data_IF_584186054913
#
_entry.id   IF_584186054913
#
_cell.length_a   1.000
_cell.length_b   1.000
_cell.length_c   1.000
_cell.angle_alpha   90.00
_cell.angle_beta   90.00
_cell.angle_gamma   90.00
#
_symmetry.space_group_name_H-M   'P 1'
#
loop_
_entity.id
_entity.type
_entity.pdbx_description
1 polymer ?
#
# COMPACT_ATOMS: atom_id res chain seq x y z
N UNK A 1 -15.14 -1.47 20.73
CA UNK A 1 -14.47 -1.17 19.53
C UNK A 1 -15.20 0.17 19.74
N UNK A 2 -14.12 0.98 19.22
CA UNK A 2 -14.31 2.83 19.79
C UNK A 2 -15.34 3.73 18.65
N UNK A 3 -15.68 4.37 18.96
CA UNK A 3 -16.49 5.15 17.86
C UNK A 3 -15.91 5.62 16.82
N UNK A 4 -14.68 6.29 16.85
CA UNK A 4 -13.45 6.30 15.96
C UNK A 4 -13.34 5.10 15.27
N UNK A 5 -13.38 4.24 15.22
CA UNK A 5 -12.92 3.07 14.65
C UNK A 5 -14.06 2.68 14.08
N UNK A 6 -15.23 2.32 14.09
CA UNK A 6 -16.75 2.08 13.48
C UNK A 6 -16.62 2.76 12.73
N UNK A 7 -16.51 4.40 12.48
CA UNK A 7 -16.53 5.50 11.69
C UNK A 7 -15.78 4.76 10.36
N UNK A 8 -14.47 5.03 11.08
CA UNK A 8 -13.64 4.63 9.51
C UNK A 8 -13.87 3.74 8.85
N UNK A 9 -14.04 2.29 9.65
CA UNK A 9 -14.68 1.12 9.03
C UNK A 9 -15.87 1.41 7.76
N UNK A 10 -16.73 2.04 8.61
CA UNK A 10 -18.01 2.52 7.61
C UNK A 10 -17.35 3.34 6.38
N UNK A 11 -16.39 4.48 6.68
CA UNK A 11 -15.50 4.91 5.29
C UNK A 11 -15.06 4.33 4.49
N UNK A 12 -14.06 3.09 5.08
CA UNK A 12 -13.63 2.04 4.16
C UNK A 12 -14.59 1.33 3.15
N UNK A 13 -15.59 0.93 3.93
CA UNK A 13 -16.30 0.24 2.94
C UNK A 13 -17.65 1.27 2.08
N UNK A 14 -17.49 2.44 2.56
CA UNK A 14 -18.43 3.66 1.51
C UNK A 14 -17.58 3.39 0.68
N UNK A 15 -16.25 3.67 0.78
CA UNK A 15 -15.19 4.83 -0.34
C UNK A 15 -13.99 3.98 -0.84
N UNK A 16 -14.23 2.67 -0.11
CA UNK A 16 -13.10 1.69 -0.39
C UNK A 16 -11.50 2.16 0.16
N UNK A 17 -11.37 3.29 0.75
CA UNK A 17 -10.05 3.48 1.35
C UNK A 17 -10.95 4.56 2.20
N UNK A 18 -9.73 5.06 3.49
CA UNK A 18 -9.92 5.50 4.42
C UNK A 18 -8.82 5.86 5.13
N UNK A 19 -8.47 7.38 5.63
CA UNK A 19 -7.05 7.96 6.52
C UNK A 19 -7.43 7.63 8.10
N UNK A 20 -6.91 6.94 8.31
CA UNK A 20 -6.58 6.96 9.95
C UNK A 20 -5.35 7.66 10.23
N UNK A 21 -5.61 9.44 10.87
CA UNK A 21 -4.93 9.85 11.49
C UNK A 21 -3.73 9.69 12.83
N UNK A 22 -2.74 10.12 12.62
CA UNK A 22 -1.66 9.95 14.21
C UNK A 22 -1.89 8.00 14.04
N UNK A 23 -1.73 7.72 13.31
CA UNK A 23 -1.62 5.95 13.40
C UNK A 23 -0.66 4.93 14.22
N UNK A 24 0.67 5.70 13.44
CA UNK A 24 1.98 5.78 14.63
C UNK A 24 2.41 7.07 14.87
N UNK A 25 2.67 6.42 16.58
CA UNK A 25 3.35 7.26 17.53
C UNK A 25 4.33 7.84 17.02
N UNK A 26 4.41 9.59 17.20
CA UNK A 26 5.37 10.20 16.55
C UNK A 26 7.25 9.63 16.81
N UNK A 27 7.42 8.78 17.55
CA UNK A 27 8.90 8.41 18.15
C UNK A 27 8.87 7.03 17.56
N UNK A 28 7.42 6.36 17.21
CA UNK A 28 7.78 4.82 16.16
C UNK A 28 7.78 5.69 15.05
N UNK A 29 6.97 6.46 14.44
CA UNK A 29 7.30 7.17 13.07
C UNK A 29 8.76 7.82 12.52
N UNK A 30 9.45 8.34 13.77
CA UNK A 30 10.81 8.58 13.71
C UNK A 30 11.35 7.35 13.39
N UNK A 31 11.51 6.79 14.38
CA UNK A 31 12.47 5.42 14.23
C UNK A 31 12.44 4.57 12.85
N UNK A 32 11.06 4.54 12.62
CA UNK A 32 11.07 3.58 11.58
C UNK A 32 11.46 3.87 10.11
N UNK A 33 11.26 5.75 10.02
CA UNK A 33 12.14 6.77 9.22
C UNK A 33 13.36 6.52 9.07
N UNK A 34 13.84 6.47 10.27
CA UNK A 34 15.31 6.69 10.54
C UNK A 34 15.87 5.16 9.47
N UNK A 35 15.44 4.01 10.39
CA UNK A 35 15.90 2.83 9.90
C UNK A 35 15.75 2.39 8.38
N UNK A 36 14.19 2.71 7.77
CA UNK A 36 13.97 3.18 6.32
C UNK A 36 15.17 3.87 5.78
N UNK A 37 15.47 4.74 6.04
CA UNK A 37 16.33 6.03 5.39
C UNK A 37 17.86 5.13 5.13
N UNK A 38 18.39 4.61 6.29
CA UNK A 38 19.40 3.41 6.62
C UNK A 38 19.46 2.54 5.82
N UNK A 39 18.31 2.05 5.46
CA UNK A 39 18.78 0.34 4.74
C UNK A 39 18.13 1.46 2.99
N UNK A 40 17.65 1.93 3.01
CA UNK A 40 17.51 2.57 1.57
C UNK A 40 19.26 3.29 1.14
N UNK A 41 19.77 4.08 2.09
CA UNK A 41 21.30 4.46 1.70
C UNK A 41 22.27 3.34 1.84
N UNK A 42 22.45 2.47 2.19
CA UNK A 42 23.04 1.07 2.28
C UNK A 42 22.15 0.30 1.24
N UNK A 43 21.26 0.33 0.59
CA UNK A 43 20.91 -0.14 -0.55
C UNK A 43 20.70 -1.74 -0.04
N UNK A 44 20.58 -2.15 1.13
CA UNK A 44 19.76 -3.42 1.55
C UNK A 44 19.00 -4.49 0.80
N UNK A 45 19.74 -5.36 0.19
CA UNK A 45 18.96 -5.95 -0.37
C UNK A 45 17.75 -7.30 0.46
N UNK A 46 16.25 -7.65 -0.22
CA UNK A 46 16.43 -7.97 -1.26
C UNK A 46 15.60 -5.89 -1.83
N UNK A 47 15.59 -5.74 -2.73
CA UNK A 47 15.06 -4.22 -3.59
C UNK A 47 14.57 -4.56 -4.95
N UNK A 48 14.26 -3.75 -5.39
CA UNK A 48 13.20 -3.48 -6.49
C UNK A 48 13.69 -1.92 -6.97
N UNK A 49 14.72 -1.55 -7.93
CA UNK A 49 14.98 -0.89 -8.76
C UNK A 49 13.42 -0.39 -9.96
N UNK A 50 13.63 1.31 -9.95
CA UNK A 50 12.71 1.85 -11.11
C UNK A 50 13.06 1.87 -12.36
N UNK A 51 14.19 0.88 -12.76
CA UNK A 51 14.33 0.66 -14.09
C UNK A 51 14.15 -0.90 -14.15
N UNK A 52 14.22 -1.58 -13.14
CA UNK A 52 13.58 -3.18 -13.39
C UNK A 52 11.75 -2.92 -13.76
N UNK A 53 10.91 -1.69 -13.88
CA UNK A 53 9.97 -1.62 -14.31
C UNK A 53 9.54 -0.74 -15.62
N UNK A 54 8.74 -0.96 -16.35
CA UNK A 54 8.98 -0.15 -17.55
C UNK A 54 7.49 0.89 -17.24
N UNK A 55 7.54 1.41 -15.95
CA UNK A 55 6.64 2.54 -16.05
C UNK A 55 6.80 3.55 -16.42
N UNK A 56 5.75 4.49 -17.15
CA UNK A 56 5.87 5.50 -17.24
C UNK A 56 6.77 6.33 -16.33
N UNK A 57 8.25 7.73 -17.01
CA UNK A 57 8.94 7.94 -16.05
C UNK A 57 10.35 7.14 -15.75
N UNK A 58 10.35 5.79 -15.70
CA UNK A 58 10.87 4.89 -15.36
C UNK A 58 12.55 5.39 -16.17
N UNK A 59 13.45 4.96 -15.50
CA UNK A 59 14.82 5.15 -16.51
C UNK A 59 14.82 3.68 -17.07
N UNK A 60 15.36 4.42 -18.61
CA UNK A 60 15.08 2.58 -19.60
C UNK A 60 16.08 1.69 -19.68
N UNK A 61 17.18 1.52 -18.17
CA UNK A 61 18.06 0.62 -18.09
C UNK A 61 18.79 1.22 -16.56
N UNK A 62 19.39 0.07 -15.86
CA UNK A 62 20.03 -0.09 -14.92
C UNK A 62 21.16 0.83 -14.68
N UNK A 63 21.86 0.79 -16.04
CA UNK A 63 22.72 1.73 -16.83
C UNK A 63 23.01 3.17 -16.75
N UNK A 64 21.48 3.63 -17.23
CA UNK A 64 20.97 4.99 -17.70
C UNK A 64 20.83 6.09 -16.45
N UNK A 65 21.05 7.25 -16.30
CA UNK A 65 20.64 8.27 -15.31
C UNK A 65 19.54 7.82 -14.15
N UNK A 66 19.98 7.75 -12.86
CA UNK A 66 19.09 7.40 -12.10
C UNK A 66 18.69 6.02 -12.63
N UNK A 67 18.88 5.15 -12.72
CA UNK A 67 18.32 3.48 -13.35
C UNK A 67 18.70 2.72 -11.69
N UNK A 68 19.67 3.23 -10.91
CA UNK A 68 19.90 2.33 -9.98
C UNK A 68 19.28 2.93 -8.78
N UNK A 69 18.40 3.65 -8.97
CA UNK A 69 17.15 4.40 -7.95
C UNK A 69 16.22 3.38 -7.58
N UNK A 70 16.38 3.55 -5.67
CA UNK A 70 15.24 2.17 -5.59
C UNK A 70 14.16 2.42 -5.65
N UNK A 71 13.05 1.62 -5.84
CA UNK A 71 11.87 2.20 -6.17
C UNK A 71 11.26 1.09 -4.49
N UNK A 72 11.60 0.15 -4.25
CA UNK A 72 10.85 -0.73 -2.73
C UNK A 72 12.41 -1.48 -2.61
N UNK A 73 12.17 -1.29 -0.95
CA UNK A 73 12.63 -2.21 -0.47
C UNK A 73 11.62 -3.36 -0.15
N UNK A 74 12.25 -4.63 -0.48
CA UNK A 74 11.04 -5.71 -0.25
C UNK A 74 11.25 -6.40 0.90
N UNK A 75 10.31 -7.28 0.97
CA UNK A 75 10.18 -7.89 2.47
C UNK A 75 10.22 -7.17 3.60
N UNK A 76 9.52 -6.14 3.91
CA UNK A 76 9.82 -5.28 5.41
C UNK A 76 9.59 -6.06 6.49
N UNK A 77 8.10 -6.93 6.74
CA UNK A 77 8.80 -8.05 7.62
C UNK A 77 9.85 -8.73 8.09
N UNK A 78 10.60 -9.23 7.29
CA UNK A 78 11.61 -10.01 6.89
C UNK A 78 12.93 -9.06 7.35
N UNK A 79 12.96 -7.76 7.28
CA UNK A 79 14.02 -6.96 6.99
C UNK A 79 14.60 -6.54 8.72
N UNK A 80 13.18 -6.09 9.74
CA UNK A 80 13.84 -5.41 10.55
C UNK A 80 12.72 -6.02 11.61
N UNK A 81 13.34 -5.96 12.87
CA UNK A 81 11.87 -6.24 14.26
C UNK A 81 11.08 -5.44 13.80
N UNK A 82 11.65 -3.55 13.98
CA UNK A 82 10.36 -2.61 13.91
C UNK A 82 9.58 -2.50 12.88
N UNK A 83 9.89 -2.85 12.12
CA UNK A 83 8.73 -3.16 10.84
C UNK A 83 8.19 -4.63 10.82
N UNK A 84 8.45 -5.64 11.14
CA UNK A 84 7.81 -6.66 11.74
C UNK A 84 7.26 -6.47 12.88
N UNK A 85 7.11 -5.98 14.05
CA UNK A 85 6.32 -5.83 15.28
C UNK A 85 5.39 -4.27 14.15
N UNK A 86 5.23 -3.80 13.93
CA UNK A 86 3.78 -2.81 12.89
C UNK A 86 3.32 -3.18 11.66
N UNK A 87 3.84 -4.37 11.26
CA UNK A 87 2.88 -5.54 10.77
C UNK A 87 1.88 -6.16 11.49
N UNK A 88 2.16 -6.42 12.57
CA UNK A 88 1.59 -7.61 13.47
C UNK A 88 0.85 -6.36 14.73
N UNK A 89 0.82 -5.28 14.86
CA UNK A 89 0.85 -4.80 16.09
C UNK A 89 -0.60 -4.29 16.42
N UNK A 90 -0.91 -4.95 17.80
CA UNK A 90 -2.08 -4.71 18.27
C UNK A 90 -3.49 -4.06 17.44
N UNK A 91 -3.01 -2.76 17.14
CA UNK A 91 -4.14 -1.89 16.72
C UNK A 91 -4.41 -2.33 15.42
N UNK A 92 -3.34 -2.58 14.55
CA UNK A 92 -3.55 -3.11 13.19
C UNK A 92 -4.66 -4.49 13.29
N UNK A 93 -4.02 -5.59 14.23
CA UNK A 93 -4.88 -6.61 14.39
C UNK A 93 -6.12 -6.51 15.22
N UNK A 94 -6.66 -5.35 15.62
CA UNK A 94 -7.59 -4.99 16.32
C UNK A 94 -8.56 -4.18 15.05
N UNK A 95 -8.04 -3.52 14.18
CA UNK A 95 -8.56 -2.41 13.57
C UNK A 95 -9.61 -3.79 12.58
N UNK A 96 -8.17 -4.99 11.91
CA UNK A 96 -8.69 -5.53 10.71
C UNK A 96 -9.68 -6.94 11.28
N UNK A 97 -9.34 -7.19 12.14
CA UNK A 97 -10.64 -8.10 13.02
C UNK A 97 -11.88 -7.33 13.02
N UNK A 98 -11.77 -6.01 13.19
CA UNK A 98 -13.57 -5.51 13.59
C UNK A 98 -14.07 -5.23 11.92
N UNK A 99 -13.08 -5.11 11.05
CA UNK A 99 -13.13 -4.84 10.08
C UNK A 99 -13.65 -6.51 8.49
N UNK A 100 -13.07 -7.35 8.99
CA UNK A 100 -13.49 -8.84 8.54
C UNK A 100 -14.63 -9.47 9.22
N UNK A 101 -14.44 -9.08 10.45
CA UNK A 101 -15.00 -9.79 11.57
C UNK A 101 -14.55 -11.40 11.93
N UNK A 102 -13.49 -11.35 11.68
CA UNK A 102 -12.78 -12.99 12.01
C UNK A 102 -11.40 -12.47 12.12
N UNK A 103 -10.58 -13.91 12.68
CA UNK A 103 -9.12 -13.55 13.02
C UNK A 103 -8.40 -12.95 11.49
N UNK A 104 -7.19 -12.81 11.55
CA UNK A 104 -6.86 -11.87 10.37
C UNK A 104 -5.17 -12.31 10.19
N UNK A 105 -5.19 -12.87 9.01
CA UNK A 105 -3.77 -13.11 8.31
C UNK A 105 -2.95 -12.28 7.26
N UNK A 106 -1.63 -11.73 7.67
CA UNK A 106 -0.81 -10.60 6.98
C UNK A 106 -0.36 -11.69 5.47
N UNK A 107 -0.47 -10.85 4.43
CA UNK A 107 0.24 -11.39 3.29
C UNK A 107 1.49 -11.00 3.47
N UNK A 108 2.51 -11.98 3.37
CA UNK A 108 4.20 -11.98 2.67
C UNK A 108 4.52 -11.96 1.25
N UNK A 109 3.54 -12.64 0.69
CA UNK A 109 3.73 -12.49 -0.83
C UNK A 109 3.55 -11.28 -2.19
N UNK A 110 2.67 -10.09 -1.19
CA UNK A 110 2.29 -8.86 -1.14
C UNK A 110 2.83 -7.74 -1.03
N UNK A 111 1.83 -6.86 -0.86
CA UNK A 111 2.66 -5.83 -0.12
C UNK A 111 3.08 -5.76 1.40
N UNK A 112 4.53 -6.51 1.19
CA UNK A 112 5.31 -6.49 2.16
C UNK A 112 6.52 -5.53 2.21
N UNK A 113 6.65 -4.18 2.19
CA UNK A 113 7.33 -3.56 1.64
C UNK A 113 7.59 -1.90 1.93
N UNK A 114 8.50 -1.52 1.61
CA UNK A 114 9.01 -0.09 2.16
C UNK A 114 8.93 0.49 0.56
N UNK A 115 8.39 1.31 0.23
CA UNK A 115 7.65 1.83 -1.17
C UNK A 115 8.70 3.71 -1.20
N UNK A 116 8.79 4.03 -1.64
CA UNK A 116 9.97 4.51 -1.54
C UNK A 116 9.57 5.68 -3.44
N UNK A 117 9.34 7.26 -3.26
CA UNK A 117 9.32 7.68 -4.46
C UNK A 117 10.57 9.16 -4.59
N UNK A 118 11.59 8.74 -5.32
CA UNK A 118 12.78 9.29 -5.83
C UNK A 118 12.37 10.98 -6.10
N UNK A 119 12.40 11.97 -5.64
CA UNK A 119 12.81 13.17 -6.99
C UNK A 119 13.54 12.79 -8.46
N UNK A 120 12.90 13.30 -9.25
CA UNK A 120 13.57 12.77 -10.82
C UNK A 120 13.39 11.70 -11.31
N UNK A 121 13.65 11.06 -10.78
CA UNK A 121 13.69 9.37 -10.88
C UNK A 121 12.41 8.37 -11.00
N UNK A 122 11.48 9.22 -9.58
CA UNK A 122 10.49 8.34 -9.38
C UNK A 122 9.23 8.00 -11.00
N UNK A 123 9.38 6.42 -10.87
CA UNK A 123 8.06 6.65 -11.90
C UNK A 123 6.92 7.09 -11.36
N UNK A 124 6.24 7.27 -12.20
CA UNK A 124 4.46 7.04 -12.45
C UNK A 124 3.96 5.42 -11.88
N UNK A 125 3.02 5.52 -11.42
CA UNK A 125 1.72 4.37 -11.26
C UNK A 125 0.91 4.64 -11.50
N UNK A 126 0.65 4.08 -12.96
CA UNK A 126 -0.68 4.63 -13.61
C UNK A 126 -2.06 4.02 -13.05
N UNK A 127 -3.45 4.49 -12.98
CA UNK A 127 -4.88 4.02 -12.64
C UNK A 127 -4.76 2.28 -12.43
N UNK A 128 -5.13 1.69 -11.24
CA UNK A 128 -5.02 0.34 -11.01
C UNK A 128 -5.54 -0.33 -9.97
N UNK A 129 -6.03 -1.22 -9.71
CA UNK A 129 -6.42 -2.01 -8.70
C UNK A 129 -5.78 -3.14 -7.95
N UNK A 130 -4.86 -2.92 -7.00
CA UNK A 130 -3.95 -3.92 -6.44
C UNK A 130 -4.03 -5.64 -6.78
N UNK A 131 -5.96 -6.11 -6.37
CA UNK A 131 -6.09 -7.47 -6.38
C UNK A 131 -5.34 -7.62 -8.15
N UNK A 132 -5.86 -7.05 -8.92
CA UNK A 132 -4.82 -7.49 -10.33
C UNK A 132 -3.38 -8.53 -10.29
N UNK A 133 -3.01 -8.83 -9.32
CA UNK A 133 -1.92 -9.69 -9.28
C UNK A 133 -2.28 -10.78 -8.22
N UNK A 134 -2.95 -10.53 -7.28
CA UNK A 134 -3.38 -11.41 -6.29
C UNK A 134 -4.31 -12.19 -6.11
N UNK A 135 -4.36 -13.64 -5.82
CA UNK A 135 -4.95 -14.70 -6.24
C UNK A 135 -5.39 -15.37 -4.88
N UNK A 136 -6.72 -14.98 -4.33
CA UNK A 136 -7.47 -15.43 -3.19
C UNK A 136 -8.61 -16.21 -3.58
N UNK A 137 -9.13 -16.58 -2.72
CA UNK A 137 -10.87 -17.21 -2.69
C UNK A 137 -11.75 -16.57 -2.76
N UNK A 138 -11.67 -14.85 -2.20
CA UNK A 138 -12.19 -13.66 -2.39
C UNK A 138 -11.30 -12.50 -2.75
N UNK A 139 -12.01 -11.14 -3.55
CA UNK A 139 -11.04 -10.35 -3.94
C UNK A 139 -11.54 -9.15 -2.57
N UNK A 140 -11.41 -9.42 -1.17
CA UNK A 140 -11.33 -8.90 -0.12
C UNK A 140 -9.96 -8.87 0.84
N UNK A 141 -9.35 -8.07 0.36
CA UNK A 141 -8.25 -7.85 1.22
C UNK A 141 -7.77 -6.07 1.51
N UNK A 142 -7.37 -5.76 2.33
CA UNK A 142 -7.27 -4.17 3.00
C UNK A 142 -5.50 -4.07 2.88
N UNK A 143 -5.13 -3.05 2.36
CA UNK A 143 -3.46 -2.62 2.39
C UNK A 143 -3.75 -1.33 3.22
N UNK A 144 -2.37 -1.51 4.53
CA UNK A 144 -2.31 -0.48 5.60
C UNK A 144 -0.62 0.22 4.49
N UNK A 145 -1.31 1.59 4.09
CA UNK A 145 0.07 2.05 4.21
C UNK A 145 0.34 3.62 4.99
N UNK A 146 1.10 3.18 5.74
CA UNK A 146 2.02 3.95 6.72
C UNK A 146 2.65 5.13 6.11
N UNK A 147 2.39 6.30 6.30
CA UNK A 147 3.28 7.62 6.07
C UNK A 147 4.65 7.92 6.99
N UNK A 148 5.70 7.74 6.55
CA UNK A 148 7.03 7.52 7.11
C UNK A 148 7.70 9.32 6.92
N UNK A 149 6.57 9.87 6.60
CA UNK A 149 6.89 11.77 6.12
C UNK A 149 5.61 11.80 5.93
N UNK A 150 5.79 13.45 5.07
CA UNK A 150 4.72 13.90 4.96
C UNK A 150 3.87 13.42 3.37
N UNK A 151 3.21 13.09 2.88
CA UNK A 151 2.72 12.84 1.84
C UNK A 151 1.34 13.73 1.01
N UNK A 152 1.61 13.96 -0.04
CA UNK A 152 1.13 15.04 -0.44
C UNK A 152 0.73 14.72 -2.60
N UNK A 153 -0.15 15.21 -3.28
CA UNK A 153 -0.13 15.11 -4.43
C UNK A 153 1.23 15.56 -5.68
N UNK A 154 2.36 16.32 -4.77
CA UNK A 154 3.27 16.98 -5.10
C UNK A 154 4.14 16.15 -5.15
N UNK A 155 4.49 15.25 -4.18
CA UNK A 155 5.60 14.32 -3.84
C UNK A 155 5.38 12.79 -4.18
N UNK A 156 4.32 12.58 -4.81
CA UNK A 156 3.42 11.19 -5.58
C UNK A 156 2.81 10.44 -4.56
N UNK A 157 2.16 11.02 -3.69
CA UNK A 157 1.62 10.94 -2.92
C UNK A 157 -0.04 10.01 -3.93
N UNK A 158 -0.91 9.20 -2.84
CA UNK A 158 -1.44 8.12 -3.60
C UNK A 158 -3.31 9.16 -4.05
N UNK A 159 -3.34 8.71 -4.95
CA UNK A 159 -4.61 9.15 -5.55
C UNK A 159 -5.96 7.97 -5.35
N UNK A 160 -6.53 8.60 -4.99
CA UNK A 160 -8.02 7.10 -4.90
C UNK A 160 -9.42 7.56 -6.04
N UNK A 161 -9.89 6.56 -6.62
CA UNK A 161 -11.41 7.24 -7.02
C UNK A 161 -12.00 6.23 -6.08
N UNK A 162 -12.73 7.36 -5.25
CA UNK A 162 -13.83 6.54 -4.45
C UNK A 162 -14.92 5.96 -4.91
N UNK A 163 -15.50 4.99 -4.40
CA UNK A 163 -16.08 3.73 -4.46
C UNK A 163 -16.25 2.84 -5.77
N UNK A 164 -14.69 3.14 -6.37
CA UNK A 164 -15.19 2.31 -7.34
C UNK A 164 -14.22 0.87 -7.15
N UNK A 165 -14.29 0.80 -5.45
CA UNK A 165 -13.74 -0.84 -5.49
C UNK A 165 -14.81 -1.58 -5.31
N UNK A 166 -16.05 -1.13 -5.58
CA UNK A 166 -17.23 -2.02 -5.93
C UNK A 166 -18.08 -1.44 -7.06
N UNK A 167 -17.16 -0.98 -8.08
CA UNK A 167 -17.77 -0.88 -9.08
C UNK A 167 -17.43 -2.22 -10.31
N UNK A 168 -17.94 -2.40 -11.13
CA UNK A 168 -17.95 -3.61 -12.19
C UNK A 168 -17.22 -3.13 -13.33
N UNK A 169 -16.22 -3.72 -13.64
CA UNK A 169 -15.13 -2.85 -14.83
C UNK A 169 -15.37 -4.34 -16.10
N UNK A 170 -15.19 -3.92 -17.26
CA UNK A 170 -14.95 -4.89 -18.16
C UNK A 170 -13.17 -4.51 -18.23
N UNK A 171 -13.00 -5.85 -19.57
CA UNK A 171 -11.44 -6.24 -19.33
C UNK A 171 -10.96 -5.18 -20.49
N UNK A 172 -11.68 -5.11 -21.40
CA UNK A 172 -11.10 -3.93 -22.15
C UNK A 172 -10.79 -2.14 -21.65
N UNK A 173 -11.14 -2.07 -20.25
CA UNK A 173 -11.61 -0.60 -19.84
C UNK A 173 -9.57 -0.90 -18.88
N UNK A 174 -8.91 -1.84 -18.92
CA UNK A 174 -7.49 -2.04 -18.30
C UNK A 174 -6.42 -2.65 -20.02
N UNK A 175 -5.54 -1.90 -19.49
CA UNK A 175 -4.13 -2.57 -20.97
C UNK A 175 -4.01 -4.25 -20.74
N UNK A 176 -2.73 -4.40 -21.01
CA UNK A 176 -2.45 -6.00 -20.92
C UNK A 176 -1.63 -5.83 -19.39
N UNK A 177 -1.32 -4.69 -19.43
CA UNK A 177 -0.43 -4.80 -17.31
C UNK A 177 -1.64 -4.73 -16.47
N UNK A 178 -2.73 -4.41 -16.93
CA UNK A 178 -3.52 -4.61 -15.87
C UNK A 178 -3.47 -3.24 -15.23
N UNK A 179 -3.48 -2.00 -16.03
CA UNK A 179 -3.39 -0.26 -15.92
C UNK A 179 -5.37 -0.04 -16.38
N UNK A 180 -5.47 1.11 -15.82
CA UNK A 180 -6.89 1.43 -16.14
C UNK A 180 -6.39 2.61 -17.38
N UNK A 181 -7.45 2.19 -18.58
CA UNK A 181 -6.63 2.93 -19.65
C UNK A 181 -7.18 4.62 -19.52
N UNK A 182 -7.17 5.03 -20.14
CA UNK A 182 -7.18 6.32 -19.62
C UNK A 182 -7.14 7.28 -21.13
N UNK A 183 -7.14 6.46 -22.16
CA UNK A 183 -7.31 7.08 -23.82
C UNK A 183 -8.97 6.92 -23.95
N UNK A 184 -9.68 5.81 -22.97
CA UNK A 184 -11.30 5.92 -23.34
C UNK A 184 -11.65 6.30 -22.49
N UNK A 185 -12.93 7.28 -23.03
CA UNK A 185 -13.31 8.54 -22.50
C UNK A 185 -14.15 8.39 -21.35
N UNK A 186 -14.79 6.95 -21.06
CA UNK A 186 -15.75 6.28 -20.12
C UNK A 186 -14.86 6.13 -18.75
N UNK A 187 -13.66 5.41 -18.82
CA UNK A 187 -12.67 5.39 -17.99
C UNK A 187 -12.19 6.89 -17.75
N UNK A 188 -11.47 7.97 -18.03
CA UNK A 188 -11.28 9.58 -17.89
C UNK A 188 -12.05 10.04 -17.37
N UNK A 189 -13.52 9.84 -17.11
CA UNK A 189 -15.12 10.43 -16.85
C UNK A 189 -14.72 9.76 -15.27
N UNK A 190 -14.55 8.28 -14.89
CA UNK A 190 -14.34 7.73 -13.57
C UNK A 190 -13.14 8.32 -12.76
N UNK A 191 -12.19 8.58 -13.63
CA UNK A 191 -11.13 9.19 -12.58
C UNK A 191 -11.03 10.22 -12.27
N UNK A 192 -12.03 11.64 -12.90
CA UNK A 192 -11.98 12.45 -12.48
C UNK A 192 -12.67 12.88 -10.84
N UNK A 193 -13.43 12.10 -10.21
CA UNK A 193 -13.81 12.07 -9.52
C UNK A 193 -12.41 11.71 -8.22
N UNK A 194 -11.51 11.60 -8.64
CA UNK A 194 -10.63 11.02 -8.12
C UNK A 194 -10.00 12.11 -7.02
N UNK A 195 -9.70 11.72 -5.74
CA UNK A 195 -8.78 12.66 -4.24
C UNK A 195 -7.30 11.80 -3.73
N UNK A 196 -6.51 13.03 -3.90
CA UNK A 196 -5.48 12.77 -3.14
C UNK A 196 -5.24 13.06 -1.69
N UNK A 197 -5.52 12.45 -0.56
CA UNK A 197 -5.31 12.88 0.74
C UNK A 197 -4.01 13.27 1.15
N UNK A 198 -3.77 14.24 1.74
CA UNK A 198 -2.81 14.74 2.48
C UNK A 198 -2.53 13.91 3.73
N UNK A 199 -1.15 13.15 3.85
CA UNK A 199 -1.08 12.40 5.11
C UNK A 199 -0.15 13.22 5.66
N UNK A 200 0.10 13.37 7.12
CA UNK A 200 1.05 13.90 8.27
C UNK A 200 1.89 12.32 8.07
N UNK A 201 3.21 12.74 8.97
CA UNK A 201 3.73 11.99 8.91
C UNK A 201 3.30 11.04 10.28
N UNK A 202 3.29 9.32 10.26
CA UNK A 202 2.12 8.62 11.10
C UNK A 202 0.72 8.51 10.86
N UNK A 203 0.32 9.02 10.14
CA UNK A 203 -0.86 8.65 9.09
C UNK A 203 -1.00 7.59 8.53
N UNK A 204 -2.13 6.57 8.15
CA UNK A 204 -2.24 5.61 7.81
C UNK A 204 -3.24 5.72 6.83
N UNK A 205 -2.88 5.23 5.24
CA UNK A 205 -4.44 5.29 4.79
C UNK A 205 -4.60 3.49 4.69
N UNK A 206 -5.99 3.19 4.81
CA UNK A 206 -6.44 1.57 4.64
C UNK A 206 -7.35 1.57 3.52
N UNK A 207 -7.15 0.53 2.35
CA UNK A 207 -7.62 0.68 1.18
C UNK A 207 -7.58 -0.87 0.88
N UNK A 208 -9.18 -0.83 0.24
CA UNK A 208 -9.55 -1.98 -0.48
C UNK A 208 -8.58 -2.20 -1.89
N UNK A 209 -8.55 -3.52 -2.02
CA UNK A 209 -7.60 -3.97 -2.95
C UNK A 209 -8.18 -4.07 -4.32
N UNK A 210 -9.62 -3.38 -4.60
CA UNK A 210 -10.79 -3.67 -5.76
C UNK A 210 -10.63 -2.12 -5.89
N UNK A 211 -10.06 -0.58 -4.68
CA UNK A 211 -9.85 0.73 -5.19
C UNK A 211 -8.98 1.06 -6.49
N UNK A 212 -9.62 1.60 -7.47
CA UNK A 212 -8.97 2.18 -8.40
C UNK A 212 -7.64 3.54 -7.61
N UNK A 213 -6.76 3.04 -7.78
CA UNK A 213 -5.75 4.18 -7.33
C UNK A 213 -4.39 4.17 -8.20
N UNK A 214 -3.42 5.31 -8.13
CA UNK A 214 -2.27 5.43 -8.62
C UNK A 214 -1.69 6.19 -7.67
N UNK A 215 -0.14 6.98 -8.32
CA UNK A 215 0.89 7.47 -7.64
C UNK A 215 1.45 8.38 -8.68
N UNK A 216 1.68 9.42 -8.32
CA UNK A 216 2.42 11.05 -9.62
C UNK A 216 3.84 10.25 -9.22
N UNK A 217 4.39 11.36 -10.09
CA UNK A 217 6.10 11.58 -9.85
C UNK A 217 6.35 12.23 -8.44
N UNK A 218 7.31 12.11 -7.83
CA UNK A 218 7.89 13.46 -6.54
C UNK A 218 8.56 14.40 -7.52
N UNK A 219 7.86 15.61 -7.14
CA UNK A 219 8.32 16.91 -7.66
C UNK A 219 8.65 17.71 -6.80
N UNK A 220 9.55 16.96 -5.02
CA UNK A 220 9.52 17.89 -4.29
C UNK A 220 11.25 17.30 -4.34
N UNK A 221 12.08 17.71 -3.22
CA UNK A 221 13.44 17.75 -3.10
C UNK A 221 13.95 16.53 -2.50
N UNK A 222 13.31 15.86 -1.93
CA UNK A 222 13.08 15.03 -0.44
C UNK A 222 12.26 13.36 -1.12
N UNK A 223 13.11 12.60 -0.77
CA UNK A 223 12.34 11.09 -0.96
C UNK A 223 11.29 10.59 0.43
N UNK A 224 10.18 10.14 -0.82
CA UNK A 224 8.81 9.99 -0.02
C UNK A 224 9.19 8.52 0.50
N UNK A 225 8.85 8.06 1.65
CA UNK A 225 8.53 6.93 2.28
C UNK A 225 7.50 6.32 2.46
N UNK A 226 7.12 5.57 2.19
CA UNK A 226 5.85 4.24 3.46
C UNK A 226 6.46 2.96 3.49
N UNK A 227 5.53 2.55 5.08
CA UNK A 227 5.50 1.22 5.04
C UNK A 227 4.32 0.43 4.38
N UNK A 228 4.33 -0.69 4.06
CA UNK A 228 3.20 -0.97 3.50
C UNK A 228 2.91 -2.38 3.56
N UNK A 229 1.52 -2.99 4.49
CA UNK A 229 1.57 -4.16 4.15
C UNK A 229 -0.14 -4.57 4.06
N UNK A 230 -0.48 -6.18 3.38
CA UNK A 230 -1.75 -6.12 3.04
C UNK A 230 -1.95 -7.24 4.06
N UNK A 231 -3.62 -7.53 3.96
CA UNK A 231 -4.21 -8.29 5.26
C UNK A 231 -5.41 -8.85 4.53
N UNK A 232 -5.67 -9.93 5.60
CA UNK A 232 -6.92 -10.81 4.68
C UNK A 232 -8.17 -11.64 5.77
N UNK A 233 -8.84 -11.78 5.83
CA UNK A 233 -9.51 -12.90 6.61
C UNK A 233 -8.82 -14.05 6.67
N UNK A 234 -9.27 -15.10 7.58
CA UNK A 234 -8.93 -16.18 7.87
C UNK A 234 -9.16 -16.92 7.07
N UNK A 235 -10.62 -16.73 6.50
CA UNK A 235 -11.46 -17.80 5.64
C UNK A 235 -10.85 -17.35 4.55
N UNK A 236 -10.44 -16.45 3.48
CA UNK A 236 -10.02 -15.98 2.34
C UNK A 236 -8.63 -16.50 1.86
N UNK A 237 -8.41 -17.40 2.16
CA UNK A 237 -7.23 -18.46 1.25
C UNK A 237 -6.69 -17.96 0.08
N UNK A 238 -5.74 -17.70 0.35
CA UNK A 238 -4.54 -17.54 -1.29
C UNK A 238 -5.08 -18.95 -2.03
N UNK A 239 -5.13 -18.99 -3.34
CA UNK A 239 -4.95 -19.85 -4.14
C UNK A 239 -3.90 -20.28 -4.29
N UNK A 240 -3.81 -21.82 -4.48
CA UNK A 240 -2.68 -22.79 -4.46
C UNK A 240 -2.20 -22.52 -5.27
N UNK A 241 -0.78 -22.80 -5.63
CA UNK A 241 0.18 -22.99 -7.19
C UNK A 241 0.16 -21.86 -7.25
N UNK A 242 -0.04 -20.59 -6.76
CA UNK A 242 -0.28 -18.90 -7.24
C UNK A 242 0.96 -18.47 -6.65
N UNK A 243 1.84 -17.20 -7.43
CA UNK A 243 2.42 -16.33 -6.22
C UNK A 243 1.63 -16.01 -4.73
N UNK A 244 0.35 -15.57 -4.55
CA UNK A 244 -0.17 -15.43 -3.40
C UNK A 244 -0.22 -16.20 -2.42
N UNK A 245 0.12 -17.88 -2.57
CA UNK A 245 0.35 -18.69 -1.20
C UNK A 245 1.78 -19.32 -1.27
N UNK A 246 2.98 -18.29 -2.47
CA UNK A 246 4.09 -18.50 -2.54
C UNK A 246 4.99 -18.56 -0.78
N UNK A 247 4.54 -17.80 0.05
CA UNK A 247 5.38 -17.40 1.37
C UNK A 247 4.21 -17.74 2.27
N UNK A 248 4.85 -18.11 3.54
CA UNK A 248 3.95 -18.37 4.78
C UNK A 248 3.02 -16.95 5.33
N UNK A 249 1.86 -16.89 5.80
CA UNK A 249 1.44 -15.47 5.82
C UNK A 249 1.64 -15.87 7.43
N UNK A 250 1.40 -14.69 8.13
CA UNK A 250 1.32 -13.96 9.52
C UNK A 250 0.36 -14.00 10.33
N UNK A 251 -0.18 -14.66 10.94
CA UNK A 251 -1.46 -14.66 12.14
C UNK A 251 -1.22 -13.30 13.02
N UNK A 252 -2.08 -12.43 12.82
CA UNK A 252 -1.90 -11.52 13.96
C UNK A 252 -2.51 -12.24 14.98
N UNK A 253 -1.68 -11.71 16.28
CA UNK A 253 -2.17 -12.07 17.58
C UNK A 253 -3.68 -11.36 17.88
N UNK A 254 -5.29 -12.25 18.79
CA UNK A 254 -5.36 -11.51 19.64
C UNK A 254 -4.98 -10.39 20.21
N UNK A 255 -5.89 -9.29 20.62
CA UNK A 255 -4.90 -8.12 21.61
C UNK A 255 -5.46 -8.46 22.81
N UNK A 256 -4.46 -8.32 23.33
CA UNK A 256 -4.89 -8.95 24.83
C UNK A 256 -6.03 -8.05 25.37
N UNK A 257 -7.09 -8.49 26.24
CA UNK A 257 -8.01 -7.62 26.57
C UNK A 257 -7.59 -6.48 27.92
N UNK A 258 -7.85 -5.14 27.18
CA UNK A 258 -7.82 -4.48 28.38
C UNK A 258 -8.04 -5.03 29.76
N UNK A 259 -7.45 -5.11 30.14
CA UNK A 259 -8.04 -5.10 32.44
C UNK A 259 -8.76 -3.53 32.03
N UNK A 260 -10.23 -3.97 32.38
CA UNK A 260 -11.59 -2.78 32.33
C UNK A 260 -11.06 -2.37 33.70
#
# INVERSE_FOLDING_TARGET
MQPAQQTQIASLRRDGFVVVPNFLPDDAQEALRRVALGQLAAREPPLELEADLKYPGAPPSQDAAGGQTVRRLLDAYGRDPLFAFWGVAPGVGDWMRAYFGEDVLMSRAHHNCLMTKHPRYGSMTGWHRDIRYWSFAREDLVSVWMALGEETSDNGGLWFVPRSHAMTFGEEQFDAAKFFRLDRKDNAEIVRSAVSPRLAPGDAVFFHCNVLHSAGQNRSDAVKLSLVYTYHGLSNAPRAGTRSASKAEVRLAAGAARPG
#
